data_IF_666347858809
#
_entry.id   IF_666347858809
#
_cell.length_a   1.000
_cell.length_b   1.000
_cell.length_c   1.000
_cell.angle_alpha   90.00
_cell.angle_beta   90.00
_cell.angle_gamma   90.00
#
_symmetry.space_group_name_H-M   'P 1'
#
loop_
_entity.id
_entity.type
_entity.pdbx_description
1 polymer ?
#
# COMPACT_ATOMS: atom_id res chain seq x y z
N UNK A 1 43.91 -10.23 -18.36
CA UNK A 1 43.12 -10.83 -19.29
C UNK A 1 42.59 -12.10 -18.70
N UNK A 2 43.14 -12.78 -18.02
CA UNK A 2 42.37 -14.10 -17.22
C UNK A 2 41.33 -14.24 -16.38
N UNK A 3 41.57 -12.21 -15.97
CA UNK A 3 40.64 -12.48 -14.44
C UNK A 3 39.09 -11.70 -14.82
N UNK A 4 39.15 -10.94 -15.93
CA UNK A 4 37.71 -10.29 -16.53
C UNK A 4 36.91 -11.61 -17.41
N UNK A 5 37.49 -12.45 -17.83
CA UNK A 5 36.55 -13.71 -18.19
C UNK A 5 35.75 -14.49 -17.66
N UNK A 6 36.80 -14.66 -16.34
CA UNK A 6 36.42 -15.18 -14.96
C UNK A 6 34.94 -14.81 -14.40
N UNK A 7 35.43 -13.57 -14.37
CA UNK A 7 33.92 -12.89 -13.37
C UNK A 7 33.45 -12.42 -14.77
N UNK A 8 32.95 -12.59 -15.59
CA UNK A 8 31.95 -12.16 -17.10
C UNK A 8 31.25 -13.69 -16.99
N UNK A 9 32.24 -14.70 -16.78
CA UNK A 9 31.61 -16.17 -16.78
C UNK A 9 30.85 -16.32 -15.61
N UNK A 10 31.15 -15.87 -14.09
CA UNK A 10 30.57 -16.53 -12.82
C UNK A 10 29.43 -15.21 -13.00
N UNK A 11 29.33 -14.27 -13.49
CA UNK A 11 28.14 -12.98 -13.42
C UNK A 11 27.15 -13.81 -14.83
N UNK A 12 27.81 -14.16 -15.63
CA UNK A 12 26.71 -14.85 -16.88
C UNK A 12 25.72 -16.35 -15.99
N UNK A 13 26.29 -16.95 -15.21
CA UNK A 13 26.15 -18.40 -14.97
C UNK A 13 24.85 -18.08 -13.51
N UNK A 14 25.67 -17.05 -12.97
CA UNK A 14 24.44 -16.63 -11.68
C UNK A 14 23.16 -16.18 -12.44
N UNK A 15 23.19 -15.22 -12.97
CA UNK A 15 22.05 -14.19 -13.70
C UNK A 15 21.19 -15.70 -14.52
N UNK A 16 21.53 -16.63 -15.04
CA UNK A 16 20.90 -17.68 -15.40
C UNK A 16 20.27 -18.53 -14.57
N UNK A 17 20.99 -18.99 -13.46
CA UNK A 17 20.41 -19.32 -11.90
C UNK A 17 19.44 -18.98 -11.51
N UNK A 18 19.67 -17.21 -11.32
CA UNK A 18 18.48 -16.57 -11.25
C UNK A 18 17.30 -16.19 -12.01
N UNK A 19 17.64 -16.18 -12.57
CA UNK A 19 16.06 -16.27 -14.30
C UNK A 19 15.15 -17.63 -14.11
N UNK A 20 15.83 -19.38 -13.49
CA UNK A 20 15.30 -20.32 -13.59
C UNK A 20 15.01 -20.32 -11.85
N UNK A 21 15.73 -19.54 -10.86
CA UNK A 21 14.54 -19.22 -9.71
C UNK A 21 13.42 -18.79 -9.73
N UNK A 22 13.64 -17.96 -10.20
CA UNK A 22 12.38 -16.88 -10.35
C UNK A 22 11.33 -17.55 -11.30
N UNK A 23 11.60 -18.23 -12.15
CA UNK A 23 10.95 -19.41 -12.99
C UNK A 23 10.00 -20.07 -12.34
N UNK A 24 11.03 -20.87 -11.34
CA UNK A 24 10.15 -21.74 -10.40
C UNK A 24 9.25 -21.12 -9.55
N UNK A 25 9.87 -20.31 -9.06
CA UNK A 25 8.75 -19.89 -7.81
C UNK A 25 7.53 -19.09 -8.79
N UNK A 26 7.58 -18.19 -9.53
CA UNK A 26 6.59 -17.99 -10.25
C UNK A 26 5.58 -19.41 -10.52
N UNK A 27 6.07 -20.19 -10.80
CA UNK A 27 4.77 -21.74 -11.51
C UNK A 27 4.58 -21.93 -10.35
N UNK A 28 5.44 -22.09 -9.04
CA UNK A 28 4.84 -22.70 -7.72
C UNK A 28 3.95 -21.58 -7.38
N UNK A 29 4.08 -20.30 -7.35
CA UNK A 29 2.89 -19.39 -6.65
C UNK A 29 1.98 -19.56 -7.52
N UNK A 30 1.94 -19.86 -8.95
CA UNK A 30 0.67 -19.92 -9.79
C UNK A 30 -0.10 -21.56 -9.13
N UNK A 31 0.80 -22.60 -8.80
CA UNK A 31 -0.14 -23.18 -7.85
C UNK A 31 -1.47 -23.33 -7.20
N UNK A 32 -0.93 -22.02 -6.02
CA UNK A 32 -1.64 -21.58 -5.37
C UNK A 32 -3.46 -21.17 -5.39
N UNK A 33 -4.55 -21.54 -5.13
CA UNK A 33 -5.68 -20.80 -5.72
C UNK A 33 -5.71 -19.32 -5.05
N UNK A 34 -5.85 -18.87 -4.41
CA UNK A 34 -6.10 -17.64 -4.25
C UNK A 34 -4.66 -17.04 -4.21
N UNK A 35 -5.16 -15.56 -5.08
CA UNK A 35 -4.06 -14.07 -5.51
C UNK A 35 -3.19 -14.12 -4.43
N UNK A 36 -3.89 -13.23 -3.34
CA UNK A 36 -3.09 -12.83 -2.26
C UNK A 36 -2.38 -14.12 -1.64
N UNK A 37 -2.59 -15.52 -1.50
CA UNK A 37 -1.41 -16.42 -0.84
C UNK A 37 -0.33 -16.50 -2.11
N UNK A 38 -0.85 -16.17 -3.44
CA UNK A 38 0.94 -15.72 -4.34
C UNK A 38 1.88 -15.05 -4.64
N UNK A 39 0.76 -13.92 -3.77
CA UNK A 39 1.99 -12.83 -3.76
C UNK A 39 2.21 -13.28 -2.25
N UNK A 40 2.09 -13.28 -1.15
CA UNK A 40 2.81 -13.84 -0.41
C UNK A 40 3.96 -14.42 0.13
N UNK A 41 3.47 -15.44 -1.14
CA UNK A 41 4.45 -16.89 -1.24
C UNK A 41 5.47 -16.13 -1.70
N UNK A 42 5.22 -15.30 -2.64
CA UNK A 42 6.62 -14.26 -3.25
C UNK A 42 7.57 -13.61 -2.66
N UNK A 43 6.53 -12.66 -1.26
CA UNK A 43 7.19 -12.12 -0.74
C UNK A 43 7.94 -12.65 -0.10
N UNK A 44 7.80 -13.94 0.79
CA UNK A 44 8.32 -15.02 1.67
C UNK A 44 9.75 -15.54 1.24
N UNK A 45 9.54 -15.71 0.18
CA UNK A 45 10.37 -16.51 -0.46
C UNK A 45 12.22 -15.19 -1.23
N UNK A 46 11.68 -14.31 -1.71
CA UNK A 46 12.45 -13.04 -1.85
C UNK A 46 12.95 -12.24 -0.58
N UNK A 47 12.43 -11.93 0.17
CA UNK A 47 12.64 -11.41 1.48
C UNK A 47 13.54 -12.77 1.97
N UNK A 48 13.34 -13.79 1.99
CA UNK A 48 14.73 -14.83 2.27
C UNK A 48 15.90 -14.93 1.40
N UNK A 49 15.24 -15.04 0.39
CA UNK A 49 16.99 -14.53 -0.71
C UNK A 49 17.36 -13.74 -0.63
N UNK A 50 16.77 -12.78 -0.34
CA UNK A 50 17.59 -10.94 0.33
C UNK A 50 18.06 -11.25 1.28
N UNK A 51 17.89 -12.12 2.34
CA UNK A 51 18.54 -12.19 3.54
C UNK A 51 19.99 -12.83 3.50
N UNK A 52 19.76 -14.16 2.57
CA UNK A 52 20.81 -15.33 2.68
C UNK A 52 22.05 -14.23 1.69
N UNK A 53 21.73 -13.74 0.31
CA UNK A 53 22.24 -12.74 -0.26
C UNK A 53 23.17 -11.20 0.36
N UNK A 54 22.39 -10.85 1.26
CA UNK A 54 23.27 -9.97 2.33
C UNK A 54 23.85 -10.36 3.25
N UNK A 55 23.89 -12.00 3.67
CA UNK A 55 24.90 -12.28 4.97
C UNK A 55 25.97 -13.03 3.76
N UNK A 56 25.68 -13.29 2.56
CA UNK A 56 27.27 -13.69 1.73
C UNK A 56 28.27 -12.58 1.77
N UNK A 57 28.06 -11.25 2.09
CA UNK A 57 29.23 -10.48 2.02
C UNK A 57 30.07 -10.14 0.85
N UNK A 58 29.62 -10.37 -0.29
CA UNK A 58 30.78 -10.20 -1.04
C UNK A 58 29.96 -8.99 -1.97
N UNK A 59 31.43 -7.93 -2.94
CA UNK A 59 30.81 -7.43 -3.93
C UNK A 59 29.85 -7.98 -5.46
N UNK A 60 30.73 -9.47 -5.39
CA UNK A 60 29.68 -10.18 -6.31
C UNK A 60 28.32 -9.99 -6.55
N UNK A 61 28.02 -10.33 -5.34
CA UNK A 61 25.99 -10.71 -5.53
C UNK A 61 25.22 -9.36 -5.14
N UNK A 62 25.93 -8.35 -5.13
CA UNK A 62 25.26 -6.50 -4.99
C UNK A 62 24.13 -6.69 -6.15
N UNK A 63 24.40 -6.73 -7.06
CA UNK A 63 23.56 -6.76 -8.24
C UNK A 63 22.33 -7.83 -8.06
N UNK A 64 22.37 -9.04 -7.65
CA UNK A 64 21.43 -9.82 -7.59
C UNK A 64 20.75 -9.78 -6.14
N UNK A 65 21.29 -9.46 -5.78
CA UNK A 65 20.33 -8.75 -3.94
C UNK A 65 19.41 -7.46 -4.43
N UNK A 66 19.87 -6.35 -5.48
CA UNK A 66 19.24 -5.23 -5.44
C UNK A 66 18.08 -5.74 -6.86
N UNK A 67 18.40 -6.95 -7.55
CA UNK A 67 17.62 -7.16 -8.28
C UNK A 67 16.41 -7.87 -7.53
N UNK A 68 16.44 -8.98 -6.48
CA UNK A 68 15.62 -9.33 -5.63
C UNK A 68 14.72 -8.41 -4.63
N UNK A 69 15.51 -7.33 -4.03
CA UNK A 69 14.92 -6.27 -3.60
C UNK A 69 14.14 -5.66 -4.39
N UNK A 70 13.71 -5.22 -5.98
CA UNK A 70 13.41 -5.04 -6.44
C UNK A 70 12.09 -4.88 -6.89
N UNK A 71 11.98 -6.71 -7.31
CA UNK A 71 10.91 -8.17 -7.07
C UNK A 71 10.05 -8.09 -5.83
N UNK A 72 11.00 -8.06 -4.86
CA UNK A 72 10.07 -8.07 -3.26
C UNK A 72 9.32 -6.53 -3.33
N UNK A 73 9.55 -5.35 -3.67
CA UNK A 73 9.60 -4.23 -3.39
C UNK A 73 7.76 -4.34 -4.01
N UNK A 74 7.74 -4.69 -5.93
CA UNK A 74 6.68 -5.26 -6.73
C UNK A 74 5.72 -5.71 -6.23
N UNK A 75 6.37 -6.69 -5.35
CA UNK A 75 5.14 -8.11 -4.49
C UNK A 75 4.66 -7.01 -3.17
N UNK A 76 5.17 -6.54 -2.53
CA UNK A 76 4.97 -5.70 -1.54
C UNK A 76 4.04 -4.50 -1.95
N UNK A 77 3.91 -4.00 -3.05
CA UNK A 77 3.08 -3.11 -3.37
C UNK A 77 1.54 -3.79 -3.96
N UNK A 78 1.94 -5.30 -4.42
CA UNK A 78 0.46 -5.75 -5.08
C UNK A 78 -0.03 -6.05 -3.54
N UNK A 79 0.52 -6.19 -2.51
CA UNK A 79 -0.05 -6.86 -1.52
C UNK A 79 -0.59 -5.92 -0.80
N UNK A 80 0.32 -4.42 -0.27
CA UNK A 80 -0.76 -3.16 0.03
C UNK A 80 -2.40 -3.51 -1.16
N UNK A 81 -2.07 -3.46 -2.09
CA UNK A 81 -3.40 -3.26 -2.65
C UNK A 81 -4.81 -4.04 -2.24
N UNK A 82 -3.97 -5.33 -2.35
CA UNK A 82 -4.79 -6.50 -1.87
C UNK A 82 -5.26 -6.42 -0.76
N UNK A 83 -4.12 -6.36 0.93
CA UNK A 83 -4.66 -6.23 1.78
C UNK A 83 -5.56 -4.51 1.94
N UNK A 84 -5.66 -3.82 1.21
CA UNK A 84 -6.41 -2.97 1.54
C UNK A 84 -7.77 -2.57 1.05
N UNK A 85 -8.60 -3.72 0.28
CA UNK A 85 -9.43 -3.75 -0.44
C UNK A 85 -10.46 -4.52 0.62
N UNK A 86 -10.47 -4.88 1.26
CA UNK A 86 -11.36 -5.59 2.16
C UNK A 86 -11.99 -4.46 3.80
N UNK A 87 -10.88 -3.83 3.61
CA UNK A 87 -11.28 -2.83 4.88
C UNK A 87 -11.63 -1.32 4.23
N UNK A 88 -11.12 -1.11 2.96
CA UNK A 88 -10.52 0.40 2.89
C UNK A 88 -11.22 0.85 1.25
N UNK A 89 -11.77 -0.60 0.75
CA UNK A 89 -11.89 -0.48 -0.82
C UNK A 89 -13.00 0.76 -1.26
N UNK A 90 -13.63 0.67 -0.43
CA UNK A 90 -15.21 1.76 -0.97
C UNK A 90 -13.99 3.65 -0.65
N UNK A 91 -13.39 3.56 0.29
CA UNK A 91 -12.19 4.15 0.25
C UNK A 91 -11.51 4.50 -0.35
N UNK A 92 -10.92 3.85 -1.44
CA UNK A 92 -9.71 3.70 -2.80
C UNK A 92 -10.57 3.91 -3.35
N UNK A 93 -11.67 3.50 -4.05
CA UNK A 93 -12.13 3.81 -5.06
C UNK A 93 -12.67 5.18 -5.41
N UNK A 94 -13.40 5.48 -3.90
CA UNK A 94 -13.76 6.97 -3.94
C UNK A 94 -12.41 8.01 -4.50
N UNK A 95 -11.25 7.75 -3.90
CA UNK A 95 -10.32 9.02 -4.14
C UNK A 95 -10.14 8.75 -5.54
N UNK A 96 -9.60 7.36 -5.75
CA UNK A 96 -9.62 7.15 -7.69
C UNK A 96 -9.91 7.64 -8.13
N UNK A 97 -11.72 7.51 -7.92
CA UNK A 97 -12.61 7.93 -8.77
C UNK A 97 -12.68 9.64 -8.69
N UNK A 98 -12.85 10.25 -7.72
CA UNK A 98 -12.30 11.94 -7.44
C UNK A 98 -11.33 12.68 -8.23
N UNK A 99 -10.54 11.86 -8.22
CA UNK A 99 -9.13 12.74 -8.82
C UNK A 99 -9.10 12.92 -10.02
N UNK A 100 -9.79 11.92 -10.60
CA UNK A 100 -9.97 11.86 -12.55
C UNK A 100 -11.18 12.58 -12.72
N UNK A 101 -12.46 13.44 -11.60
CA UNK A 101 -13.54 14.37 -11.77
C UNK A 101 -12.64 15.65 -12.11
N UNK A 102 -12.88 16.00 -13.24
CA UNK A 102 -12.14 17.66 -13.06
C UNK A 102 -12.86 18.56 -12.21
N UNK A 103 -13.91 18.77 -11.72
CA UNK A 103 -14.45 19.26 -11.05
C UNK A 103 -15.44 18.63 -9.61
N UNK A 104 -14.55 18.25 -8.35
CA UNK A 104 -14.73 17.47 -7.48
C UNK A 104 -16.26 17.93 -6.86
N UNK A 105 -16.61 19.61 -7.12
CA UNK A 105 -17.97 20.34 -6.92
C UNK A 105 -19.06 19.17 -7.59
N UNK A 106 -18.96 18.28 -8.93
CA UNK A 106 -19.95 17.54 -9.42
C UNK A 106 -20.09 16.13 -8.68
N UNK A 107 -19.70 15.56 -8.09
CA UNK A 107 -19.42 14.80 -7.05
C UNK A 107 -20.45 14.84 -6.02
N UNK A 108 -21.63 14.33 -5.45
CA UNK A 108 -22.33 13.89 -4.64
C UNK A 108 -21.89 14.27 -3.22
N UNK A 109 -22.48 14.94 -2.31
CA UNK A 109 -22.34 15.42 -1.37
C UNK A 109 -22.40 14.22 -0.07
N UNK A 110 -23.16 13.45 -0.42
CA UNK A 110 -24.14 12.19 0.64
C UNK A 110 -22.76 11.07 0.38
N UNK A 111 -22.07 11.12 -0.86
CA UNK A 111 -20.92 10.16 -0.98
C UNK A 111 -19.70 10.32 0.08
N UNK A 112 -19.35 11.52 -0.25
CA UNK A 112 -18.27 12.29 0.89
C UNK A 112 -18.63 11.79 2.33
N UNK A 113 -19.83 12.18 2.27
CA UNK A 113 -20.52 11.78 4.09
C UNK A 113 -20.24 10.54 4.41
N UNK A 114 -20.69 9.83 3.58
CA UNK A 114 -20.56 8.10 3.60
C UNK A 114 -19.85 7.67 3.70
N UNK A 115 -18.44 8.18 3.24
CA UNK A 115 -17.22 7.71 2.56
C UNK A 115 -16.42 8.11 4.49
N UNK A 116 -16.80 9.14 4.94
CA UNK A 116 -16.53 9.46 6.24
C UNK A 116 -16.69 9.25 7.57
N UNK A 117 -18.07 8.57 7.38
CA UNK A 117 -18.95 7.66 8.65
C UNK A 117 -18.67 6.26 8.56
N UNK A 118 -18.36 5.78 7.26
CA UNK A 118 -17.66 4.43 7.28
C UNK A 118 -16.47 3.88 8.19
N UNK A 119 -15.38 5.37 7.38
CA UNK A 119 -13.92 5.57 7.90
C UNK A 119 -14.06 5.73 9.40
N UNK A 120 -15.00 6.98 10.29
CA UNK A 120 -15.14 7.40 11.62
C UNK A 120 -15.18 5.73 12.68
N UNK A 121 -15.76 5.02 12.00
CA UNK A 121 -16.81 4.01 12.71
C UNK A 121 -15.51 2.48 13.09
N UNK A 122 -15.24 2.37 11.59
CA UNK A 122 -14.37 0.95 11.25
C UNK A 122 -12.91 1.30 11.41
N UNK A 123 -12.46 2.70 10.95
CA UNK A 123 -11.30 2.52 11.22
C UNK A 123 -10.14 1.28 11.96
N UNK A 124 -10.16 1.92 13.70
CA UNK A 124 -9.22 1.64 14.25
C UNK A 124 -9.39 -0.44 14.40
N UNK A 125 -10.88 -1.17 14.17
CA UNK A 125 -10.78 -2.42 13.90
C UNK A 125 -10.09 -2.52 12.82
N UNK A 126 -10.31 -1.88 11.64
CA UNK A 126 -9.67 -2.66 10.57
C UNK A 126 -8.20 -2.60 10.73
N UNK A 127 -7.48 -1.53 11.23
CA UNK A 127 -6.16 -1.38 11.49
C UNK A 127 -5.37 -2.40 12.55
N UNK A 128 -6.70 -3.13 13.01
CA UNK A 128 -6.05 -3.94 14.15
C UNK A 128 -6.56 -5.54 13.17
N UNK A 129 -7.13 -5.34 12.69
CA UNK A 129 -7.31 -6.77 11.45
C UNK A 129 -6.25 -6.90 10.39
N UNK A 130 -5.64 -5.67 9.84
CA UNK A 130 -4.84 -5.73 8.98
C UNK A 130 -3.60 -6.03 9.91
N UNK A 131 -2.74 -5.49 11.14
CA UNK A 131 -1.91 -6.26 11.96
C UNK A 131 -2.19 -8.16 12.07
N UNK A 132 -3.19 -8.13 12.44
CA UNK A 132 -3.27 -9.80 13.14
C UNK A 132 -3.38 -11.00 12.03
N UNK A 133 -3.60 -10.21 10.47
CA UNK A 133 -3.41 -10.62 8.80
C UNK A 133 -1.96 -10.69 8.53
N UNK A 134 -1.47 -9.78 8.79
CA UNK A 134 0.33 -9.69 8.27
C UNK A 134 0.96 -10.37 9.74
N UNK A 135 0.98 -10.50 10.26
CA UNK A 135 1.39 -11.25 11.47
C UNK A 135 1.34 -12.96 10.60
N UNK A 136 0.15 -13.41 10.76
CA UNK A 136 -0.15 -14.65 10.13
C UNK A 136 0.19 -14.80 9.24
N UNK A 137 0.89 -14.28 8.35
CA UNK A 137 1.10 -14.32 6.66
C UNK A 137 2.71 -14.23 6.64
N UNK A 138 2.86 -13.50 7.30
CA UNK A 138 4.97 -13.20 7.63
C UNK A 138 5.58 -13.46 9.11
N UNK A 139 6.40 -14.82 9.08
CA UNK A 139 6.94 -16.02 9.59
C UNK A 139 8.17 -14.60 10.11
N UNK A 140 8.77 -14.42 9.33
CA UNK A 140 9.74 -13.26 9.64
C UNK A 140 9.46 -11.67 9.82
N UNK A 141 9.79 -11.24 10.95
CA UNK A 141 9.45 -10.38 12.26
C UNK A 141 9.86 -9.04 11.45
N UNK A 142 10.73 -9.16 10.65
CA UNK A 142 11.26 -7.87 10.26
C UNK A 142 10.73 -7.84 8.99
N UNK A 143 10.34 -8.48 8.21
CA UNK A 143 9.88 -8.48 6.81
C UNK A 143 8.22 -7.90 7.22
N UNK A 144 7.82 -9.09 8.20
CA UNK A 144 6.05 -8.41 8.64
C UNK A 144 6.21 -7.39 8.51
N UNK A 145 6.97 -6.24 9.53
CA UNK A 145 7.00 -4.95 10.13
C UNK A 145 7.03 -4.22 8.80
N UNK A 146 7.80 -4.37 7.91
CA UNK A 146 8.29 -3.92 6.55
C UNK A 146 6.77 -3.68 5.86
N UNK A 147 6.10 -4.64 5.57
CA UNK A 147 4.74 -5.13 4.64
C UNK A 147 4.12 -4.49 5.46
N UNK A 148 3.88 -4.40 6.86
CA UNK A 148 2.71 -3.63 7.77
C UNK A 148 2.67 -2.15 7.49
N UNK A 149 4.17 -1.57 7.46
CA UNK A 149 3.91 -0.31 7.79
C UNK A 149 3.87 -0.09 5.72
N UNK A 150 4.01 -0.51 4.78
CA UNK A 150 3.69 -0.22 4.01
C UNK A 150 2.04 0.10 3.46
N UNK A 151 1.43 -1.12 4.04
CA UNK A 151 0.22 -0.97 4.27
C UNK A 151 -0.49 0.24 5.06
N UNK A 152 -0.03 0.23 6.32
CA UNK A 152 -0.67 1.47 6.92
C UNK A 152 -0.22 3.33 6.18
N UNK A 153 1.11 3.03 5.70
CA UNK A 153 1.48 4.27 4.81
C UNK A 153 0.29 4.39 3.79
N UNK A 154 0.53 3.30 3.11
CA UNK A 154 -0.77 3.77 1.83
C UNK A 154 -2.27 4.27 2.51
N UNK A 155 -2.68 3.55 3.52
CA UNK A 155 -3.80 4.25 4.16
C UNK A 155 -3.72 5.44 4.42
N UNK A 156 -3.11 5.81 5.30
CA UNK A 156 -2.30 7.21 5.45
C UNK A 156 -2.66 8.23 3.88
N UNK A 157 -1.92 7.95 3.09
CA UNK A 157 -1.95 8.37 1.53
C UNK A 157 -3.17 8.19 1.33
N UNK A 158 -3.91 7.52 0.90
CA UNK A 158 -5.54 7.86 0.54
C UNK A 158 -6.32 8.20 1.63
N UNK A 159 -6.11 8.46 2.93
CA UNK A 159 -7.14 9.20 3.83
C UNK A 159 -6.89 10.83 3.65
N UNK A 160 -5.52 11.03 3.27
CA UNK A 160 -4.71 12.23 3.65
C UNK A 160 -5.79 12.95 1.78
N UNK A 161 -5.50 12.35 1.05
CA UNK A 161 -5.97 12.69 -0.15
C UNK A 161 -7.33 12.53 -0.28
N UNK A 162 -8.18 11.79 0.54
CA UNK A 162 -9.75 12.06 1.04
C UNK A 162 -10.08 13.35 1.51
N UNK A 163 -9.31 13.61 2.68
CA UNK A 163 -9.25 14.95 3.53
C UNK A 163 -9.44 16.18 2.90
N UNK A 164 -8.02 16.03 1.47
CA UNK A 164 -7.94 17.46 0.48
C UNK A 164 -9.10 17.53 -0.25
N UNK A 165 -9.53 16.25 -0.62
CA UNK A 165 -10.78 16.72 -1.68
C UNK A 165 -12.11 16.87 -1.03
N UNK A 166 -12.07 16.49 0.54
CA UNK A 166 -13.28 16.73 1.34
C UNK A 166 -13.01 18.51 1.25
N UNK A 167 -12.18 19.25 1.78
CA UNK A 167 -11.80 20.66 1.81
C UNK A 167 -12.08 21.23 0.33
N UNK A 168 -11.72 20.44 -0.85
CA UNK A 168 -12.01 21.13 -1.83
C UNK A 168 -13.48 21.11 -2.26
N UNK A 169 -13.72 20.37 -2.01
CA UNK A 169 -15.61 20.20 -2.51
C UNK A 169 -16.23 20.96 -1.30
N UNK A 170 -15.97 21.29 0.15
CA UNK A 170 -16.65 22.11 1.01
C UNK A 170 -16.47 23.24 1.21
N UNK A 171 -14.73 23.80 1.30
CA UNK A 171 -14.13 24.97 1.62
C UNK A 171 -14.10 25.99 0.21
N UNK A 172 -14.03 25.14 -1.09
CA UNK A 172 -14.09 25.81 -2.59
C UNK A 172 -15.18 26.83 -2.57
N UNK A 173 -15.99 26.66 -1.98
CA UNK A 173 -17.59 27.51 -2.70
C UNK A 173 -17.32 29.43 -2.06
N UNK A 174 -16.04 29.99 -1.41
CA UNK A 174 -16.29 31.11 -1.11
C UNK A 174 -15.94 32.09 -2.23
N UNK A 175 -15.32 31.66 -4.01
CA UNK A 175 -14.97 32.46 -4.57
C UNK A 175 -14.92 31.60 -5.69
N UNK A 176 -16.35 32.16 -6.09
CA UNK A 176 -17.12 32.16 -7.32
C UNK A 176 -17.91 32.95 -7.83
N UNK A 177 -17.53 33.75 -8.47
CA UNK A 177 -17.94 35.20 -9.28
C UNK A 177 -19.37 35.23 -9.45
N UNK A 178 -20.14 36.00 -9.29
CA UNK A 178 -22.02 36.43 -9.35
C UNK A 178 -22.40 35.20 -10.09
N UNK A 179 -23.17 34.16 -10.04
CA UNK A 179 -24.42 33.90 -10.75
C UNK A 179 -24.91 32.46 -10.34
N UNK A 180 -26.33 33.55 -9.69
CA UNK A 180 -27.91 32.89 -9.49
C UNK A 180 -27.90 31.43 -9.28
N UNK A 181 -28.24 30.94 -7.90
CA UNK A 181 -29.45 29.92 -7.52
C UNK A 181 -29.01 28.97 -7.53
N UNK A 182 -27.92 28.50 -6.59
CA UNK A 182 -27.70 26.97 -6.44
C UNK A 182 -27.97 27.54 -4.55
N UNK A 183 -28.93 26.08 -4.43
CA UNK A 183 -29.22 26.05 -2.85
C UNK A 183 -27.82 25.23 -2.02
N UNK A 184 -27.62 26.29 -1.08
CA UNK A 184 -26.30 25.82 -0.51
C UNK A 184 -26.55 24.96 0.07
N UNK A 185 -25.85 24.12 -0.60
CA UNK A 185 -25.71 22.52 0.28
C UNK A 185 -25.35 22.40 1.70
N UNK A 186 -25.28 21.96 2.94
CA UNK A 186 -25.23 21.46 4.07
C UNK A 186 -23.29 21.70 3.86
N UNK A 187 -22.77 22.12 4.86
CA UNK A 187 -21.17 21.71 4.34
C UNK A 187 -21.28 20.62 5.72
N UNK A 188 -19.60 20.61 5.87
CA UNK A 188 -19.17 19.19 6.71
C UNK A 188 -19.42 19.81 7.95
N UNK A 189 -20.10 21.17 8.87
CA UNK A 189 -20.38 21.43 10.08
C UNK A 189 -22.18 20.65 10.62
N UNK A 190 -22.72 20.24 8.96
CA UNK A 190 -24.35 19.44 8.73
C UNK A 190 -24.22 17.77 9.30
N UNK A 191 -23.00 17.35 9.43
CA UNK A 191 -22.75 16.04 9.58
C UNK A 191 -22.85 15.72 10.97
N UNK A 192 -23.52 14.93 11.30
CA UNK A 192 -23.78 14.37 12.43
C UNK A 192 -22.46 13.85 13.02
N UNK A 193 -21.20 13.60 12.15
CA UNK A 193 -19.96 13.32 12.43
C UNK A 193 -18.76 13.86 11.92
N UNK A 194 -18.03 14.79 12.42
CA UNK A 194 -16.85 15.64 11.59
C UNK A 194 -15.92 14.14 10.94
N UNK A 195 -15.18 14.33 9.77
CA UNK A 195 -14.30 13.27 9.47
C UNK A 195 -12.97 13.21 10.49
N UNK A 196 -12.66 12.41 11.31
CA UNK A 196 -11.77 12.40 11.83
C UNK A 196 -9.97 13.03 11.11
N UNK A 197 -9.51 13.36 12.40
CA UNK A 197 -8.42 14.52 11.91
C UNK A 197 -7.50 13.19 11.28
N UNK A 198 -6.59 13.40 10.32
CA UNK A 198 -4.95 12.30 9.65
C UNK A 198 -4.64 12.61 10.66
N UNK A 199 -3.85 13.16 11.47
CA UNK A 199 -2.97 12.95 13.22
C UNK A 199 -3.32 12.44 13.58
N UNK A 200 -4.62 12.33 14.49
CA UNK A 200 -5.45 10.98 15.03
C UNK A 200 -4.95 9.85 14.41
N UNK A 201 -5.27 9.29 13.13
CA UNK A 201 -4.76 7.94 12.60
C UNK A 201 -4.29 8.14 12.73
N UNK A 202 -2.56 8.96 11.93
CA UNK A 202 -1.35 8.77 12.32
C UNK A 202 -0.98 7.90 13.72
N UNK A 203 -1.18 8.90 14.75
CA UNK A 203 -0.55 8.80 16.17
C UNK A 203 -1.29 7.05 16.34
N UNK A 204 -2.34 6.47 15.70
CA UNK A 204 -2.63 5.14 15.93
C UNK A 204 -1.63 4.38 15.26
N UNK A 205 -1.52 4.58 14.12
CA UNK A 205 -0.59 3.82 12.72
C UNK A 205 0.70 3.64 13.59
N UNK A 206 1.43 4.73 14.34
CA UNK A 206 2.49 5.08 14.74
C UNK A 206 2.76 3.35 16.31
N UNK A 207 1.27 3.26 16.90
CA UNK A 207 1.18 2.54 17.90
C UNK A 207 1.73 0.57 17.03
N UNK A 208 1.94 0.83 15.76
CA UNK A 208 2.45 -0.72 15.60
C UNK A 208 3.34 -0.48 14.61
N UNK A 209 4.39 0.36 15.07
CA UNK A 209 5.39 0.67 14.94
C UNK A 209 6.49 0.09 15.64
N UNK A 210 5.88 -0.09 16.52
CA UNK A 210 6.64 -1.11 18.21
C UNK A 210 6.21 -1.95 18.35
N UNK A 211 5.45 -2.59 17.72
CA UNK A 211 4.45 -4.24 18.13
C UNK A 211 5.14 -5.02 17.70
N UNK A 212 6.62 -5.21 17.00
CA UNK A 212 7.61 -6.38 16.82
C UNK A 212 8.81 -5.59 17.10
#
# INVERSE_FOLDING_TARGET
>A
MTISLRSLFKSTSLQRLRNEVEGLLARMANELSEHKNRIVFLINNYDLIASVLKESAGKTVEAELEHVNALLSVQIGAFVDEELIPYFGNLVNFVKHAEQVKNVAGIDADRFEKISYEFNTTWRQNITSINASVIQLFSNFKNGTTVLHAVLGQLIVYYTRFCVLLEQRFQGGGKANGGSGRKQEAGIASWKQPPVGVQTVMVEIKKFRSNF
#
